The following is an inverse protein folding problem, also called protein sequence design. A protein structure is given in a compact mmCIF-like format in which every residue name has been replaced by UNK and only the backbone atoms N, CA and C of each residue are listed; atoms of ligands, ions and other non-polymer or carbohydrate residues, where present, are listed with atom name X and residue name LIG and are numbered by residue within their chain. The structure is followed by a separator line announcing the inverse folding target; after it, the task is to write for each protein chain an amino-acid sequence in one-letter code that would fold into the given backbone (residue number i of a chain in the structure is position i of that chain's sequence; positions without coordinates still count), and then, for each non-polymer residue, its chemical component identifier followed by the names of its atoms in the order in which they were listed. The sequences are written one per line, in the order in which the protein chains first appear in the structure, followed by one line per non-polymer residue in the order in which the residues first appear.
data_IF_081964327849
#
_entry.id   IF_081964327849
#
_cell.length_a   1.000
_cell.length_b   1.000
_cell.length_c   1.000
_cell.angle_alpha   90.00
_cell.angle_beta   90.00
_cell.angle_gamma   90.00
#
_symmetry.space_group_name_H-M   'P 1'
#
loop_
_entity.id
_entity.type
_entity.pdbx_description
1 polymer ?
#
# COMPACT_ATOMS: atom_id res chain seq x y z
N UNK A 1 20.94 -39.49 -0.80
CA UNK A 1 20.18 -38.48 -1.35
C UNK A 1 19.61 -37.78 0.59
N UNK A 2 19.78 -36.19 0.46
CA UNK A 2 19.59 -36.16 1.75
C UNK A 2 17.79 -35.37 0.98
N UNK A 3 17.24 -35.64 2.02
CA UNK A 3 15.62 -35.39 1.66
C UNK A 3 15.94 -33.83 1.95
N UNK A 4 15.41 -33.03 0.85
CA UNK A 4 15.28 -31.65 0.82
C UNK A 4 14.05 -30.85 1.36
N UNK A 5 14.54 -29.91 2.77
CA UNK A 5 13.19 -29.78 3.31
C UNK A 5 12.63 -28.77 2.66
N UNK A 6 11.45 -29.34 2.04
CA UNK A 6 10.51 -28.22 1.26
C UNK A 6 9.92 -27.28 2.37
N UNK A 7 10.24 -27.23 3.91
CA UNK A 7 9.35 -25.90 4.53
C UNK A 7 10.53 -25.06 4.55
N UNK A 8 11.91 -25.47 4.78
CA UNK A 8 12.99 -24.64 4.98
C UNK A 8 13.44 -24.11 3.72
N UNK A 9 12.98 -24.41 2.62
CA UNK A 9 12.82 -23.68 1.46
C UNK A 9 12.33 -22.91 1.17
N UNK A 10 10.80 -23.45 0.64
CA UNK A 10 9.74 -22.04 1.75
C UNK A 10 9.91 -20.86 2.67
N UNK A 11 10.39 -21.27 3.34
CA UNK A 11 10.65 -19.77 4.23
C UNK A 11 11.88 -18.60 3.83
N UNK A 12 12.63 -19.84 3.47
CA UNK A 12 13.98 -18.92 2.68
C UNK A 12 13.49 -18.39 1.63
N UNK A 13 12.80 -18.79 0.91
CA UNK A 13 12.21 -18.39 -0.68
C UNK A 13 11.50 -17.03 -0.20
N UNK A 14 10.22 -17.31 0.66
CA UNK A 14 9.64 -16.19 1.35
C UNK A 14 10.01 -14.94 2.11
N UNK A 15 10.95 -15.46 2.37
CA UNK A 15 11.68 -14.24 3.44
C UNK A 15 12.68 -13.37 2.47
N UNK A 16 13.44 -14.41 1.85
CA UNK A 16 14.10 -13.41 0.31
C UNK A 16 13.55 -12.50 -0.82
N UNK A 17 12.58 -13.26 -1.27
CA UNK A 17 11.41 -12.72 -2.32
C UNK A 17 10.61 -11.92 -2.08
N UNK A 18 10.24 -12.14 -0.85
CA UNK A 18 9.19 -10.91 0.27
C UNK A 18 9.03 -9.56 -0.17
N UNK A 19 8.01 -8.82 -0.64
CA UNK A 19 8.28 -7.83 -0.87
C UNK A 19 7.22 -6.78 -0.68
N UNK A 20 7.84 -5.37 -0.15
CA UNK A 20 6.70 -4.47 0.25
C UNK A 20 6.25 -3.49 -0.24
N UNK A 21 4.97 -3.21 -0.03
CA UNK A 21 4.09 -2.34 -1.42
C UNK A 21 4.02 -0.71 -0.50
N UNK A 22 4.07 0.07 -1.24
CA UNK A 22 3.58 1.29 -1.10
C UNK A 22 2.28 1.82 -1.24
N UNK A 23 1.46 2.25 -0.18
CA UNK A 23 0.42 3.08 -0.49
C UNK A 23 0.40 4.41 -0.25
N UNK A 24 -0.12 5.21 -0.80
CA UNK A 24 0.22 6.63 -0.25
C UNK A 24 -0.99 7.34 -1.74
N UNK A 25 -1.50 8.95 -1.28
CA UNK A 25 -2.61 9.60 -1.94
C UNK A 25 -1.06 10.20 -2.72
N UNK A 26 -1.38 10.11 -4.12
CA UNK A 26 -0.21 10.75 -5.21
C UNK A 26 -0.37 12.33 -4.78
N UNK A 27 0.56 12.74 -4.75
CA UNK A 27 1.30 14.14 -4.62
C UNK A 27 2.70 15.04 -5.88
N UNK A 28 1.59 15.99 -6.45
CA UNK A 28 2.82 16.68 -7.51
C UNK A 28 3.38 15.50 -8.40
N UNK A 29 4.49 16.10 -8.62
CA UNK A 29 5.40 15.19 -9.58
C UNK A 29 6.22 13.96 -8.90
N UNK A 30 5.56 12.99 -8.40
CA UNK A 30 6.34 12.00 -7.65
C UNK A 30 7.19 11.50 -8.94
N UNK A 31 8.56 10.50 -8.58
CA UNK A 31 9.28 9.85 -9.30
C UNK A 31 8.03 8.91 -10.04
N UNK A 32 8.60 8.98 -11.24
CA UNK A 32 8.32 7.86 -12.43
C UNK A 32 9.12 6.73 -12.60
N UNK A 33 8.88 5.16 -13.14
CA UNK A 33 9.69 4.84 -13.61
C UNK A 33 11.00 5.45 -14.52
N UNK A 34 10.35 6.23 -15.74
CA UNK A 34 11.76 6.90 -16.48
C UNK A 34 12.28 7.45 -16.00
N UNK A 35 12.45 8.35 -14.91
CA UNK A 35 12.85 9.16 -13.58
C UNK A 35 14.48 8.35 -13.24
N UNK A 36 13.60 7.24 -12.74
CA UNK A 36 14.74 6.50 -11.93
C UNK A 36 15.63 5.40 -12.89
N UNK A 37 15.00 5.24 -13.89
CA UNK A 37 15.88 4.39 -15.16
C UNK A 37 16.82 5.45 -15.71
N UNK A 38 16.30 6.76 -15.89
CA UNK A 38 17.53 7.93 -16.89
C UNK A 38 18.29 7.97 -15.87
N UNK A 39 18.71 8.02 -14.65
CA UNK A 39 19.66 8.81 -13.82
C UNK A 39 20.63 7.17 -13.89
N UNK A 40 22.07 7.56 -14.22
CA UNK A 40 23.38 7.52 -14.07
C UNK A 40 23.06 5.67 -12.81
N UNK A 41 22.77 5.83 -11.84
CA UNK A 41 23.19 5.10 -10.61
C UNK A 41 21.50 4.29 -10.59
N UNK A 42 20.78 4.59 -11.33
CA UNK A 42 19.14 3.55 -11.96
C UNK A 42 18.80 3.09 -10.56
N UNK A 43 19.16 4.52 -9.39
CA UNK A 43 18.62 4.15 -8.43
C UNK A 43 17.92 5.30 -7.57
N UNK A 44 16.24 4.61 -6.72
CA UNK A 44 15.98 6.03 -6.17
C UNK A 44 16.98 6.64 -5.41
N UNK A 45 17.98 6.46 -4.99
CA UNK A 45 19.30 7.09 -4.11
C UNK A 45 19.84 8.19 -5.02
N UNK A 46 20.06 8.27 -6.57
CA UNK A 46 20.44 9.56 -7.36
C UNK A 46 19.19 9.79 -7.51
N UNK A 47 18.19 10.09 -6.99
CA UNK A 47 17.03 11.21 -7.43
C UNK A 47 17.19 12.43 -6.55
N UNK A 48 16.91 13.60 -7.34
CA UNK A 48 17.18 15.18 -6.60
C UNK A 48 16.60 14.86 -5.17
N UNK A 49 17.30 15.76 -4.09
CA UNK A 49 16.71 16.43 -2.63
C UNK A 49 15.53 16.69 -2.52
N UNK A 50 14.42 16.37 -3.35
CA UNK A 50 12.97 17.00 -2.99
C UNK A 50 12.06 16.26 -1.85
N UNK A 51 10.88 16.77 -1.28
CA UNK A 51 10.19 16.22 -0.52
C UNK A 51 9.54 15.18 -0.59
N UNK A 52 9.56 15.07 -2.18
CA UNK A 52 8.42 13.61 -2.65
C UNK A 52 9.80 12.83 -2.94
N UNK A 53 10.74 12.94 -3.54
CA UNK A 53 11.77 12.12 -3.57
C UNK A 53 12.25 11.34 -2.01
N UNK A 54 12.10 12.23 -1.12
CA UNK A 54 12.12 12.32 0.61
C UNK A 54 10.95 10.70 1.12
N UNK A 55 9.69 11.33 0.12
CA UNK A 55 9.09 10.30 0.65
C UNK A 55 9.18 8.84 0.14
N UNK A 56 10.00 8.54 -0.67
CA UNK A 56 9.88 7.21 -1.84
C UNK A 56 11.25 6.98 -0.90
N UNK A 57 12.31 8.00 -0.22
CA UNK A 57 13.48 7.08 0.13
C UNK A 57 13.69 6.40 1.65
N UNK A 58 12.54 7.42 2.37
CA UNK A 58 12.10 7.09 3.70
C UNK A 58 11.28 5.78 3.64
N UNK A 59 10.12 5.67 2.06
CA UNK A 59 9.20 4.11 2.32
C UNK A 59 10.43 2.96 2.03
N UNK A 60 11.29 3.13 0.73
CA UNK A 60 13.00 2.23 0.93
C UNK A 60 13.36 1.93 2.45
N UNK A 61 13.49 2.71 3.48
CA UNK A 61 14.10 2.74 4.71
C UNK A 61 13.16 2.16 5.53
N UNK A 62 12.12 2.69 5.21
CA UNK A 62 10.80 1.79 5.98
C UNK A 62 10.96 0.32 6.17
N UNK A 63 10.53 -0.33 4.54
CA UNK A 63 11.19 -1.32 4.04
C UNK A 63 11.99 -2.00 4.55
N UNK A 64 13.17 -1.48 4.56
CA UNK A 64 14.54 -2.05 5.43
C UNK A 64 14.38 -2.69 6.67
N UNK A 65 14.26 -1.25 7.26
CA UNK A 65 13.87 -1.54 8.78
C UNK A 65 12.62 -2.84 9.26
N UNK A 66 12.20 -3.41 8.20
CA UNK A 66 11.04 -4.34 8.56
C UNK A 66 11.61 -5.55 7.58
N UNK A 67 13.05 -5.52 7.46
CA UNK A 67 13.90 -6.61 6.96
C UNK A 67 13.58 -6.99 5.44
N UNK A 68 12.84 -6.02 4.49
CA UNK A 68 12.60 -6.57 3.47
C UNK A 68 13.76 -5.98 2.48
N UNK A 69 13.97 -6.98 1.65
CA UNK A 69 15.31 -6.20 0.09
C UNK A 69 14.32 -6.40 -0.94
N UNK A 70 12.92 -5.70 -1.20
CA UNK A 70 12.69 -6.00 -1.74
C UNK A 70 11.19 -4.63 -1.26
N UNK A 71 10.66 -3.51 -2.70
CA UNK A 71 10.41 -2.42 -2.36
C UNK A 71 9.41 -2.11 -3.25
N UNK A 72 8.26 -1.83 -3.64
CA UNK A 72 7.26 -1.24 -4.43
C UNK A 72 6.34 -0.45 -4.79
N UNK A 73 6.77 0.50 -5.63
CA UNK A 73 5.80 2.30 -5.47
C UNK A 73 5.24 1.42 -7.14
N UNK A 74 3.57 2.02 -7.05
CA UNK A 74 2.88 2.05 -8.09
C UNK A 74 3.83 3.22 -9.41
N UNK A 75 4.14 4.11 -8.73
CA UNK A 75 4.93 5.27 -9.25
C UNK A 75 5.60 5.27 -10.37
N UNK A 76 6.77 4.96 -9.38
CA UNK A 76 8.46 4.15 -9.94
C UNK A 76 8.43 2.44 -10.31
N UNK A 77 7.89 1.87 -10.22
CA UNK A 77 8.51 0.64 -9.82
C UNK A 77 7.33 -0.07 -11.91
N UNK A 78 6.31 0.86 -12.07
CA UNK A 78 5.52 0.19 -13.32
C UNK A 78 6.00 1.31 -14.04
N UNK A 79 6.09 0.40 -15.76
CA UNK A 79 6.09 1.53 -16.98
C UNK A 79 5.02 1.62 -17.67
N UNK A 80 4.40 2.79 -17.26
CA UNK A 80 2.85 3.40 -17.61
C UNK A 80 3.23 3.96 -19.04
N UNK A 81 4.18 3.93 -19.57
CA UNK A 81 4.58 3.77 -21.38
C UNK A 81 4.18 3.64 -22.00
N UNK A 82 4.16 1.68 -21.54
CA UNK A 82 3.63 0.78 -22.07
C UNK A 82 2.17 0.45 -21.80
N UNK A 83 1.42 0.72 -22.64
CA UNK A 83 -0.38 0.89 -22.56
C UNK A 83 -0.84 -0.81 -21.86
N UNK A 84 0.06 -1.70 -22.61
CA UNK A 84 -0.18 -3.16 -22.00
C UNK A 84 0.59 -3.58 -20.99
N UNK A 85 1.32 -2.56 -20.47
CA UNK A 85 2.02 -2.92 -19.10
C UNK A 85 1.36 -2.64 -18.09
N UNK A 86 0.54 -1.29 -18.65
CA UNK A 86 -0.13 -0.48 -17.67
C UNK A 86 -1.66 -1.14 -17.51
N UNK A 87 -2.28 -1.99 -18.55
CA UNK A 87 -3.17 -2.53 -18.48
C UNK A 87 -3.14 -3.91 -17.13
N UNK A 88 -2.33 -5.01 -17.49
CA UNK A 88 -1.80 -5.87 -16.86
C UNK A 88 -1.50 -5.46 -15.65
N UNK A 89 -0.74 -4.34 -15.14
CA UNK A 89 -0.58 -3.78 -13.81
C UNK A 89 -1.94 -3.38 -13.39
N UNK A 90 -2.46 -2.79 -13.45
CA UNK A 90 -4.28 -2.22 -13.25
C UNK A 90 -5.21 -3.53 -13.16
N UNK A 91 -5.13 -4.80 -13.65
CA UNK A 91 -5.76 -6.22 -13.70
C UNK A 91 -4.96 -6.75 -12.46
N UNK A 92 -3.53 -6.18 -11.94
CA UNK A 92 -2.68 -7.26 -11.32
C UNK A 92 -2.79 -6.47 -9.61
N UNK A 93 -3.30 -4.99 -9.37
CA UNK A 93 -2.60 -4.46 -8.50
C UNK A 93 -3.25 -5.38 -6.74
N UNK A 94 -4.80 -5.65 -7.07
CA UNK A 94 -5.07 -6.80 -5.91
C UNK A 94 -4.49 -7.52 -5.53
N UNK A 95 -3.88 -8.54 -6.57
CA UNK A 95 -2.77 -9.57 -6.21
C UNK A 95 -1.21 -9.33 -5.57
N UNK A 96 -1.46 -8.10 -6.05
CA UNK A 96 0.24 -7.43 -5.77
C UNK A 96 0.22 -7.19 -4.32
N UNK A 97 -0.93 -6.45 -3.88
CA UNK A 97 -0.91 -6.19 -2.61
C UNK A 97 -1.53 -7.50 -1.68
N UNK A 98 -2.05 -8.24 -1.79
CA UNK A 98 -2.61 -9.38 -1.09
C UNK A 98 -0.89 -10.22 -1.25
N UNK A 99 -0.31 -10.64 -2.08
CA UNK A 99 0.87 -11.82 -1.93
C UNK A 99 1.54 -10.44 -1.64
N UNK A 100 1.64 -9.33 -1.15
CA UNK A 100 2.88 -8.34 -0.31
C UNK A 100 3.08 -9.05 1.03
N UNK A 101 4.44 -8.87 1.57
CA UNK A 101 4.60 -9.49 2.62
C UNK A 101 4.18 -8.69 3.86
N UNK A 102 4.32 -6.99 3.27
CA UNK A 102 3.56 -5.81 4.05
C UNK A 102 3.19 -5.06 3.32
N UNK A 103 2.15 -4.01 3.49
CA UNK A 103 2.02 -3.05 3.09
C UNK A 103 2.06 -1.54 4.14
N UNK A 104 3.23 -0.72 3.71
CA UNK A 104 2.96 1.08 4.67
C UNK A 104 2.55 1.38 3.82
N UNK A 105 1.48 2.10 4.40
CA UNK A 105 0.75 3.26 3.87
C UNK A 105 0.82 4.72 4.77
N UNK A 106 1.34 5.24 3.64
CA UNK A 106 1.54 7.06 4.08
C UNK A 106 0.25 7.98 4.48
N UNK A 107 0.23 8.30 4.98
CA UNK A 107 -0.81 9.35 5.24
C UNK A 107 0.20 11.01 5.04
N UNK A 108 0.10 11.27 4.18
CA UNK A 108 1.07 12.43 4.09
C UNK A 108 -0.04 14.01 4.53
N UNK A 109 -1.16 13.94 4.62
CA UNK A 109 -1.70 15.11 5.63
C UNK A 109 -2.43 15.07 7.25
N UNK A 110 -1.62 13.93 7.61
CA UNK A 110 -1.97 13.70 9.02
C UNK A 110 -0.36 14.09 9.69
N UNK A 111 -0.71 14.83 10.73
CA UNK A 111 0.44 15.67 10.96
C UNK A 111 1.19 14.42 12.49
N UNK A 112 1.93 14.86 13.00
CA UNK A 112 2.98 13.98 14.32
C UNK A 112 2.56 15.83 15.06
N UNK A 113 2.29 14.34 16.62
CA UNK A 113 1.60 13.25 16.60
C UNK A 113 0.13 13.25 16.12
N UNK A 114 0.11 11.79 14.95
CA UNK A 114 -1.33 11.74 14.48
C UNK A 114 -2.32 11.48 16.06
N UNK A 115 -3.64 11.80 15.73
CA UNK A 115 -4.60 11.65 16.67
C UNK A 115 -5.40 10.99 15.72
N UNK A 116 -6.21 10.09 17.12
CA UNK A 116 -7.71 9.18 16.74
C UNK A 116 -8.66 9.90 15.62
N UNK A 117 -9.02 9.80 14.89
CA UNK A 117 -9.81 10.20 13.45
C UNK A 117 -9.23 10.72 12.74
N UNK A 118 -7.92 10.99 12.30
CA UNK A 118 -6.98 11.67 11.61
C UNK A 118 -6.76 10.78 10.35
N UNK A 119 -7.02 9.06 10.47
CA UNK A 119 -6.86 7.78 9.38
C UNK A 119 -8.48 8.35 8.56
N UNK A 120 -9.10 8.18 9.41
CA UNK A 120 -10.63 8.17 8.70
C UNK A 120 -10.59 9.55 7.97
N UNK A 121 -10.31 10.48 8.56
CA UNK A 121 -10.52 11.86 7.45
C UNK A 121 -9.31 11.89 6.54
N UNK A 122 -8.30 11.28 6.73
CA UNK A 122 -7.32 11.40 5.53
C UNK A 122 -7.71 11.25 4.33
N UNK A 123 -7.41 11.98 3.14
CA UNK A 123 -7.41 11.53 2.01
C UNK A 123 -6.85 10.54 1.06
N UNK A 124 -6.32 9.73 1.84
CA UNK A 124 -5.71 8.46 1.52
C UNK A 124 -7.05 7.79 1.80
N UNK A 125 -8.07 7.99 2.63
CA UNK A 125 -9.27 7.21 2.89
C UNK A 125 -10.60 7.35 1.75
N UNK A 126 -10.46 8.29 1.16
CA UNK A 126 -11.32 8.79 0.26
C UNK A 126 -10.78 8.61 -1.33
N UNK A 127 -9.60 7.50 -1.66
CA UNK A 127 -9.11 7.77 -2.79
C UNK A 127 -9.88 6.32 -3.76
N UNK A 128 -9.80 6.08 -4.50
CA UNK A 128 -10.54 4.73 -4.84
C UNK A 128 -9.60 3.80 -5.15
N UNK A 129 -8.60 3.90 -5.62
CA UNK A 129 -6.97 2.84 -5.31
C UNK A 129 -7.08 2.40 -4.12
N UNK A 130 -7.33 3.42 -3.19
CA UNK A 130 -6.58 2.76 -2.01
C UNK A 130 -7.38 1.85 -0.74
N UNK A 131 -8.65 1.62 -1.32
CA UNK A 131 -9.75 0.68 -1.10
C UNK A 131 -9.37 -1.09 -1.34
N UNK A 132 -8.25 -0.99 -2.29
CA UNK A 132 -8.07 -2.55 -2.39
C UNK A 132 -6.75 -2.62 -1.96
N UNK A 133 -5.71 -1.22 -1.72
CA UNK A 133 -4.31 -1.57 -0.87
C UNK A 133 -4.51 -1.44 0.71
N UNK A 134 -6.32 -1.11 0.69
CA UNK A 134 -6.56 -1.31 2.09
C UNK A 134 -6.96 -3.32 2.51
N UNK A 135 -7.98 -3.49 1.89
CA UNK A 135 -8.46 -4.79 2.15
C UNK A 135 -7.39 -6.06 1.38
N UNK A 136 -6.69 -5.84 0.64
CA UNK A 136 -6.33 -6.90 -0.06
C UNK A 136 -4.72 -7.23 1.02
N UNK A 137 -4.03 -6.52 1.56
CA UNK A 137 -2.96 -7.32 2.15
C UNK A 137 -3.13 -7.76 3.48
N UNK A 138 -2.30 -8.98 4.24
CA UNK A 138 -2.54 -9.64 5.11
C UNK A 138 -1.94 -8.56 6.16
N UNK A 139 -1.11 -7.76 5.82
CA UNK A 139 0.12 -6.56 6.76
C UNK A 139 -0.34 -5.22 6.27
N UNK A 140 -0.69 -4.63 7.32
CA UNK A 140 -0.55 -3.59 7.21
C UNK A 140 0.08 -2.20 8.24
N UNK A 141 0.99 -1.19 7.53
CA UNK A 141 1.38 -0.66 8.56
C UNK A 141 0.72 0.90 8.25
N UNK A 142 0.19 1.76 8.97
CA UNK A 142 0.36 3.11 9.03
C UNK A 142 1.22 3.92 9.01
N UNK A 143 1.84 5.40 8.63
CA UNK A 143 2.57 6.02 9.11
C UNK A 143 2.59 7.72 9.10
N UNK A 144 2.58 8.09 10.04
CA UNK A 144 1.89 10.08 9.39
C UNK A 144 2.72 10.47 8.66
N UNK A 145 2.76 11.99 8.07
CA UNK A 145 3.71 12.46 7.78
C UNK A 145 4.99 12.69 8.08
N UNK A 146 5.48 12.46 9.16
CA UNK A 146 6.86 12.73 9.99
C UNK A 146 7.47 11.18 9.96
N UNK A 147 6.94 10.30 9.05
CA UNK A 147 7.23 8.68 9.24
C UNK A 147 7.19 7.82 10.32
N UNK A 148 6.27 8.76 11.48
CA UNK A 148 6.22 7.64 12.60
C UNK A 148 4.98 7.06 12.75
N UNK A 149 4.96 5.59 13.31
CA UNK A 149 3.64 4.33 13.11
C UNK A 149 2.23 5.56 14.17
N UNK A 150 1.63 5.58 13.16
CA UNK A 150 0.02 5.68 13.53
C UNK A 150 -0.22 5.67 14.93
N UNK A 151 -0.48 6.86 15.50
CA UNK A 151 -0.94 6.23 16.80
C UNK A 151 -0.11 6.30 17.93
N UNK A 152 1.50 6.21 17.79
CA UNK A 152 2.42 5.49 17.87
C UNK A 152 1.94 3.92 17.72
N UNK A 153 1.54 3.26 17.34
CA UNK A 153 0.89 1.71 17.53
C UNK A 153 2.07 0.83 16.62
N UNK A 154 3.06 0.03 17.80
CA UNK A 154 3.95 -0.37 17.32
C UNK A 154 3.72 -2.09 17.40
N UNK A 155 2.08 -2.15 17.15
CA UNK A 155 1.57 -3.99 16.88
C UNK A 155 2.36 -4.62 15.58
N UNK A 156 2.43 -5.97 15.61
CA UNK A 156 3.25 -6.34 14.73
C UNK A 156 2.32 -6.27 13.18
N UNK A 157 1.16 -5.86 13.30
CA UNK A 157 0.40 -5.62 12.13
C UNK A 157 -0.68 -4.66 12.77
N UNK A 158 -0.95 -3.39 12.01
CA UNK A 158 -2.21 -2.81 12.48
C UNK A 158 -3.90 -3.41 12.14
N UNK A 159 -3.57 -4.14 11.22
CA UNK A 159 -4.88 -5.16 11.24
C UNK A 159 -5.57 -5.72 12.30
N UNK A 160 -4.47 -5.94 13.08
CA UNK A 160 -5.06 -6.49 14.85
C UNK A 160 -5.11 -5.42 15.61
N UNK A 161 -4.69 -4.27 15.89
CA UNK A 161 -4.51 -3.42 16.28
C UNK A 161 -6.32 -2.66 16.57
N UNK A 162 -6.16 -1.48 17.75
CA UNK A 162 -7.20 -0.82 17.69
C UNK A 162 -7.34 0.15 16.77
N UNK A 163 -6.90 0.55 15.66
CA UNK A 163 -7.37 1.46 14.59
C UNK A 163 -7.89 0.52 13.80
N UNK A 164 -7.73 -0.28 13.25
CA UNK A 164 -9.22 -1.32 13.06
C UNK A 164 -10.78 -0.70 13.30
N UNK A 165 -10.59 -0.52 14.64
CA UNK A 165 -11.86 0.43 14.87
C UNK A 165 -12.29 1.74 14.39
N UNK A 166 -11.25 2.11 14.34
CA UNK A 166 -11.80 3.59 13.31
C UNK A 166 -11.72 3.17 11.45
N UNK A 167 -10.88 2.32 11.09
CA UNK A 167 -10.99 2.31 9.55
C UNK A 167 -12.40 1.39 9.49
N UNK A 168 -13.24 0.29 10.45
CA UNK A 168 -13.98 -0.14 10.33
C UNK A 168 -15.57 0.58 9.94
N UNK A 169 -15.32 1.97 11.33
CA UNK A 169 -16.42 2.87 11.05
C UNK A 169 -16.62 3.66 10.22
N UNK A 170 -15.03 4.01 9.78
CA UNK A 170 -14.76 5.28 8.23
C UNK A 170 -15.62 4.29 7.15
N UNK A 171 -15.58 3.39 6.71
CA UNK A 171 -15.86 2.77 5.69
C UNK A 171 -16.82 1.70 5.98
N UNK A 172 -17.78 1.67 7.22
CA UNK A 172 -18.99 0.49 7.75
C UNK A 172 -18.62 -0.68 7.15
N UNK A 173 -18.10 -1.13 7.44
CA UNK A 173 -17.53 -2.98 7.34
C UNK A 173 -16.56 -3.36 8.80
N UNK A 174 -17.39 -4.69 9.50
CA UNK A 174 -16.75 -4.89 10.52
C UNK A 174 -15.29 -5.34 10.21
N UNK A 175 -14.76 -5.12 11.36
CA UNK A 175 -13.29 -5.08 11.84
C UNK A 175 -13.08 -6.29 11.11
N UNK A 176 -13.43 -7.27 11.37
CA UNK A 176 -13.03 -8.83 11.10
C UNK A 176 -12.91 -9.06 9.45
N UNK A 177 -14.11 -8.84 9.00
CA UNK A 177 -13.86 -8.78 7.22
C UNK A 177 -12.65 -7.88 6.72
N UNK A 178 -12.34 -6.79 7.14
CA UNK A 178 -11.33 -5.73 6.73
C UNK A 178 -10.06 -7.14 7.07
N UNK A 179 -9.73 -7.75 8.25
CA UNK A 179 -8.33 -8.02 8.55
C UNK A 179 -8.38 -9.61 7.72
N UNK A 180 -9.39 -10.15 7.32
CA UNK A 180 -9.47 -11.31 6.51
C UNK A 180 -10.19 -11.56 5.07
N UNK A 181 -10.40 -10.24 4.46
CA UNK A 181 -10.98 -9.84 3.44
C UNK A 181 -10.71 -10.72 2.14
N UNK A 182 -12.46 -11.37 1.69
CA UNK A 182 -12.22 -11.66 0.24
C UNK A 182 -12.99 -11.45 -0.92
N UNK A 183 -12.80 -11.19 -1.31
CA UNK A 183 -14.03 -10.02 -2.73
C UNK A 183 -15.08 -11.43 -2.69
N UNK A 184 -14.98 -12.00 -2.45
CA UNK A 184 -16.58 -13.00 -2.22
C UNK A 184 -17.24 -12.44 -0.84
N UNK A 185 -16.71 -11.89 0.18
CA UNK A 185 -17.08 -11.70 1.35
C UNK A 185 -18.44 -10.32 1.48
N UNK A 186 -18.74 -9.54 0.47
CA UNK A 186 -19.14 -8.66 -0.14
C UNK A 186 -19.99 -8.61 -1.08
N UNK A 187 -21.64 -8.19 -0.54
CA UNK A 187 -22.52 -8.14 -1.71
C UNK A 187 -22.27 -6.90 -2.91
N UNK A 188 -22.91 -7.18 -3.96
CA UNK A 188 -22.96 -5.60 -4.65
C UNK A 188 -23.34 -4.49 -4.08
N UNK A 189 -24.13 -4.61 -3.10
CA UNK A 189 -24.94 -3.38 -2.61
C UNK A 189 -23.65 -2.39 -1.54
N UNK A 190 -22.65 -3.65 -1.16
CA UNK A 190 -21.63 -3.13 -0.47
C UNK A 190 -20.33 -2.90 -1.08
N UNK A 191 -20.44 -3.31 -1.77
CA UNK A 191 -19.36 -2.73 -2.87
C UNK A 191 -19.69 -1.56 -3.81
N UNK A 192 -20.78 -1.36 -4.14
CA UNK A 192 -21.11 -0.40 -4.48
C UNK A 192 -21.24 1.32 -3.38
N UNK A 193 -21.85 0.85 -2.49
CA UNK A 193 -21.43 1.46 -1.03
C UNK A 193 -20.08 1.48 -1.07
N UNK A 194 -19.37 1.62 -0.79
CA UNK A 194 -17.90 1.48 -0.56
C UNK A 194 -17.40 2.43 -1.41
N UNK A 195 -17.54 2.43 -2.85
CA UNK A 195 -16.95 2.73 -4.07
C UNK A 195 -17.63 3.86 -3.88
N UNK A 196 -19.21 4.27 -3.91
CA UNK A 196 -19.61 5.26 -3.77
C UNK A 196 -18.72 6.58 -2.54
N UNK A 197 -17.95 6.07 -1.72
CA UNK A 197 -17.34 6.73 -0.73
C UNK A 197 -16.08 7.21 -1.48
N UNK A 198 -15.91 6.72 -2.37
CA UNK A 198 -14.14 7.21 -3.06
C UNK A 198 -14.26 8.18 -4.27
N UNK A 199 -13.52 8.68 -4.10
CA UNK A 199 -13.16 9.68 -4.81
C UNK A 199 -12.25 9.11 -6.41
N UNK A 200 -12.12 9.20 -7.65
CA UNK A 200 -11.42 9.00 -8.97
C UNK A 200 -11.08 10.30 -9.51
N UNK A 201 -9.55 10.14 -10.05
CA UNK A 201 -9.11 11.81 -10.85
C UNK A 201 -9.65 11.12 -12.30
N UNK A 202 -9.90 9.83 -12.83
CA UNK A 202 -10.21 9.64 -14.07
C UNK A 202 -11.56 9.03 -13.47
N UNK A 203 -12.52 9.32 -14.72
CA UNK A 203 -13.74 8.24 -13.91
C UNK A 203 -13.56 6.34 -14.86
N UNK A 204 -12.99 5.77 -15.43
CA UNK A 204 -12.37 4.64 -15.33
C UNK A 204 -11.90 4.63 -13.75
N UNK A 205 -11.40 5.09 -12.93
CA UNK A 205 -10.43 4.77 -11.82
C UNK A 205 -11.69 4.61 -11.22
N UNK A 206 -12.92 4.83 -10.81
CA UNK A 206 -13.76 4.34 -10.03
C UNK A 206 -14.35 2.79 -9.77
N UNK A 207 -14.48 2.21 -11.01
CA UNK A 207 -14.19 0.91 -11.57
C UNK A 207 -13.21 0.03 -10.19
N UNK A 208 -12.45 0.69 -10.19
CA UNK A 208 -11.53 -0.02 -9.25
C UNK A 208 -11.97 0.13 -7.62
N UNK A 209 -12.66 0.53 -7.38
CA UNK A 209 -13.32 0.81 -6.28
C UNK A 209 -14.43 -0.06 -6.63
N UNK A 210 -14.61 -0.97 -7.07
CA UNK A 210 -15.61 -2.29 -7.09
C UNK A 210 -14.88 -3.31 -7.00
N UNK A 211 -14.34 -3.87 -5.93
CA UNK A 211 -13.77 -4.95 -5.69
C UNK A 211 -14.40 -6.52 -5.59
#
# INVERSE_FOLDING_TARGET
MKEVDEEWIQRVVAGFFGYVMFSHTWQGSEPTFQDVKQIESKSVWGLPDTLLNKKLHNFCKATRKLGYNWARSDTCCIDKSTSSILNQSLTSMYKWYANSAATLVFLAGVAHPSKPGDLSRSLWMTRAWTLQELLSPTIIFFYDAEWKLYLGDTSANHKESEIMQELADAINIPPGTIAAFSPDDLGVREKLRLASTRNATIDEDAAYSLI
#
